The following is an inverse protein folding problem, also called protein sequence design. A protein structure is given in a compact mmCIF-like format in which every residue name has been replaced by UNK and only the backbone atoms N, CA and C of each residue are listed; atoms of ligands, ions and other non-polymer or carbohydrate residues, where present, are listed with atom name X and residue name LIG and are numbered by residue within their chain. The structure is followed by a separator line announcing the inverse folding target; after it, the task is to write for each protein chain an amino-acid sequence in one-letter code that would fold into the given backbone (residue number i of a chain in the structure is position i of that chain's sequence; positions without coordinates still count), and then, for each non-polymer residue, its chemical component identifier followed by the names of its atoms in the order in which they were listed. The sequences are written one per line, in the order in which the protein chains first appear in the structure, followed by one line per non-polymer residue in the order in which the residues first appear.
data_IF_955802408520
#
_entry.id   IF_955802408520
#
_cell.length_a   1.000
_cell.length_b   1.000
_cell.length_c   1.000
_cell.angle_alpha   90.00
_cell.angle_beta   90.00
_cell.angle_gamma   90.00
#
_symmetry.space_group_name_H-M   'P 1'
#
loop_
_entity.id
_entity.type
_entity.pdbx_description
1 polymer ?
#
# COMPACT_ATOMS: atom_id res chain seq x y z
N UNK A 1 25.06 -2.37 1.41
CA UNK A 1 24.16 -3.83 1.19
C UNK A 1 24.34 -4.90 0.68
N UNK A 2 24.19 -4.70 -0.64
CA UNK A 2 24.39 -5.86 -1.75
C UNK A 2 24.90 -7.14 -1.26
N UNK A 3 26.25 -6.76 -1.15
CA UNK A 3 27.18 -7.95 -0.27
C UNK A 3 26.89 -9.05 0.58
N UNK A 4 26.54 -8.42 1.44
CA UNK A 4 26.07 -8.97 2.67
C UNK A 4 24.75 -10.15 2.35
N UNK A 5 23.73 -9.73 1.52
CA UNK A 5 22.75 -10.46 0.88
C UNK A 5 23.18 -11.65 -0.12
N UNK A 6 24.12 -11.52 -0.61
CA UNK A 6 24.64 -12.68 -1.55
C UNK A 6 25.67 -13.61 -0.78
N UNK A 7 26.40 -13.40 -0.06
CA UNK A 7 27.57 -14.15 1.17
C UNK A 7 26.58 -15.13 1.69
N UNK A 8 25.26 -14.55 2.46
CA UNK A 8 24.49 -15.51 3.20
C UNK A 8 23.42 -16.83 2.57
N UNK A 9 22.78 -15.83 0.64
CA UNK A 9 22.24 -16.97 0.37
C UNK A 9 23.23 -18.29 -0.69
N UNK A 10 24.46 -17.44 -1.06
CA UNK A 10 25.59 -18.63 -1.41
C UNK A 10 26.32 -19.67 -0.25
N UNK A 11 26.07 -19.08 1.04
CA UNK A 11 26.69 -20.44 2.09
C UNK A 11 25.26 -21.15 2.20
N UNK A 12 24.09 -20.97 2.34
CA UNK A 12 22.84 -21.49 2.51
C UNK A 12 22.46 -22.71 1.17
N UNK A 13 22.84 -22.54 0.00
CA UNK A 13 22.95 -22.93 -1.46
C UNK A 13 23.85 -24.25 -1.31
N UNK A 14 24.97 -23.65 -1.13
CA UNK A 14 26.45 -24.64 -1.20
C UNK A 14 26.32 -26.07 -0.15
N UNK A 15 25.67 -26.14 0.84
CA UNK A 15 25.29 -26.96 2.27
C UNK A 15 24.14 -28.53 1.46
N UNK A 16 23.35 -27.29 0.56
CA UNK A 16 22.69 -28.47 -0.46
C UNK A 16 22.90 -28.98 -1.80
N UNK A 17 24.26 -29.17 -1.90
CA UNK A 17 24.95 -29.86 -3.14
C UNK A 17 25.92 -30.98 -2.96
N UNK A 18 26.05 -31.39 -1.49
CA UNK A 18 27.11 -32.35 -1.34
C UNK A 18 26.61 -33.86 -1.04
N UNK A 19 25.12 -33.80 -1.47
CA UNK A 19 25.18 -34.92 -0.91
C UNK A 19 24.36 -36.06 -1.78
N UNK A 20 24.43 -35.94 -3.02
CA UNK A 20 23.64 -36.62 -4.49
C UNK A 20 24.56 -36.37 -5.05
N UNK A 21 25.64 -38.04 -5.71
CA UNK A 21 26.58 -38.06 -6.81
C UNK A 21 26.83 -39.66 -6.28
N UNK A 22 26.11 -40.30 -6.86
CA UNK A 22 26.47 -41.69 -7.97
C UNK A 22 26.18 -41.57 -9.17
N UNK A 23 27.01 -42.40 -10.04
CA UNK A 23 27.07 -42.87 -11.36
C UNK A 23 26.43 -44.08 -11.64
N UNK A 24 26.32 -44.15 -12.80
CA UNK A 24 26.09 -45.58 -13.01
C UNK A 24 26.04 -45.27 -14.76
N UNK A 25 26.51 -45.90 -15.44
CA UNK A 25 27.13 -45.84 -16.95
C UNK A 25 26.61 -46.17 -18.42
N UNK A 26 26.81 -45.96 -19.32
CA UNK A 26 26.57 -46.73 -20.45
C UNK A 26 25.93 -46.22 -21.81
N UNK A 27 26.50 -45.54 -22.95
CA UNK A 27 26.96 -46.08 -24.54
C UNK A 27 27.58 -45.56 -25.36
N UNK A 28 27.96 -46.34 -26.60
CA UNK A 28 29.13 -45.93 -27.20
C UNK A 28 28.82 -46.13 -28.62
N UNK A 29 29.34 -45.26 -29.78
CA UNK A 29 29.71 -46.02 -30.94
C UNK A 29 29.64 -44.74 -32.09
N UNK A 30 30.75 -44.20 -32.36
CA UNK A 30 31.85 -45.24 -33.91
C UNK A 30 30.96 -44.52 -34.83
N UNK A 31 32.00 -44.24 -35.83
CA UNK A 31 33.22 -43.71 -36.40
C UNK A 31 33.84 -43.11 -37.14
N UNK A 32 34.92 -42.94 -37.24
CA UNK A 32 35.76 -42.62 -38.97
C UNK A 32 35.52 -41.43 -39.92
N UNK A 33 35.30 -41.13 -41.15
CA UNK A 33 37.41 -40.85 -41.23
C UNK A 33 38.08 -40.31 -42.25
N UNK A 34 38.66 -39.63 -42.27
CA UNK A 34 38.95 -38.53 -43.32
C UNK A 34 40.59 -39.28 -44.28
N UNK A 35 39.92 -39.20 -45.63
CA UNK A 35 41.50 -39.24 -46.65
C UNK A 35 41.27 -38.12 -47.99
N UNK A 36 41.73 -38.13 -48.21
CA UNK A 36 42.21 -36.82 -49.62
C UNK A 36 41.99 -38.17 -50.78
N UNK A 37 41.56 -36.86 -52.11
CA UNK A 37 42.65 -36.77 -53.65
C UNK A 37 41.76 -36.09 -54.51
N UNK A 38 42.23 -35.38 -55.08
CA UNK A 38 42.13 -34.45 -56.65
C UNK A 38 40.90 -35.88 -57.49
N UNK A 39 40.67 -35.06 -58.57
CA UNK A 39 40.83 -34.23 -59.53
C UNK A 39 39.61 -33.60 -60.06
N UNK A 40 39.76 -32.48 -60.84
CA UNK A 40 38.73 -31.97 -62.38
C UNK A 40 38.11 -32.54 -62.97
N UNK A 41 36.89 -32.19 -63.80
CA UNK A 41 36.98 -30.92 -64.65
C UNK A 41 35.75 -30.26 -64.61
N UNK A 42 35.06 -28.93 -64.65
CA UNK A 42 34.16 -28.29 -65.37
C UNK A 42 33.92 -26.99 -65.21
N UNK A 43 34.68 -26.58 -66.30
CA UNK A 43 34.64 -24.81 -66.94
C UNK A 43 32.94 -24.67 -67.05
N UNK A 44 31.83 -23.94 -66.43
CA UNK A 44 32.30 -22.66 -67.03
C UNK A 44 30.81 -21.87 -66.44
N UNK A 45 31.03 -20.48 -66.19
CA UNK A 45 29.56 -19.45 -66.69
C UNK A 45 29.18 -18.51 -65.27
N UNK A 46 29.36 -17.29 -65.19
CA UNK A 46 28.90 -16.35 -64.68
C UNK A 46 29.98 -15.46 -63.34
N UNK A 47 30.72 -14.64 -64.22
CA UNK A 47 31.68 -13.72 -62.85
C UNK A 47 30.29 -12.91 -62.65
N UNK A 48 29.80 -12.54 -60.98
CA UNK A 48 28.96 -11.82 -61.10
C UNK A 48 29.28 -10.53 -61.11
N UNK A 49 29.07 -9.16 -62.09
CA UNK A 49 29.11 -7.81 -62.04
C UNK A 49 29.08 -7.01 -60.95
N UNK A 50 30.76 -6.57 -60.49
CA UNK A 50 30.79 -6.10 -59.75
C UNK A 50 29.51 -4.65 -59.66
N UNK A 51 29.12 -4.08 -58.35
CA UNK A 51 27.74 -3.27 -58.45
C UNK A 51 28.57 -1.75 -58.72
N UNK A 52 27.57 -1.23 -59.42
CA UNK A 52 27.80 0.38 -60.03
C UNK A 52 28.54 1.24 -58.27
N UNK A 53 29.34 2.19 -58.55
CA UNK A 53 29.93 2.66 -57.21
C UNK A 53 28.74 3.11 -56.64
N UNK A 54 27.91 3.79 -57.17
CA UNK A 54 26.67 4.59 -56.45
C UNK A 54 26.06 3.66 -55.83
N UNK A 55 25.66 2.60 -56.26
CA UNK A 55 25.00 1.95 -55.23
C UNK A 55 25.99 1.19 -53.76
N UNK A 56 27.25 1.02 -54.13
CA UNK A 56 27.96 1.04 -52.78
C UNK A 56 27.57 1.91 -51.68
N UNK A 57 27.77 3.28 -52.05
CA UNK A 57 27.30 4.41 -51.23
C UNK A 57 25.98 4.55 -50.81
N UNK A 58 25.16 4.06 -51.98
CA UNK A 58 23.94 4.01 -51.33
C UNK A 58 23.38 3.14 -50.28
N UNK A 59 23.79 2.34 -50.59
CA UNK A 59 23.91 0.75 -49.36
C UNK A 59 24.26 1.28 -47.97
N UNK A 60 25.57 1.54 -48.17
CA UNK A 60 26.42 2.33 -47.08
C UNK A 60 25.52 3.26 -46.40
N UNK A 61 25.10 4.54 -46.98
CA UNK A 61 24.22 5.73 -46.54
C UNK A 61 23.23 5.34 -45.87
N UNK A 62 22.44 4.23 -46.23
CA UNK A 62 21.03 3.78 -45.85
C UNK A 62 21.13 2.43 -44.68
N UNK A 63 22.71 2.31 -44.57
CA UNK A 63 22.99 1.27 -43.36
C UNK A 63 23.15 2.24 -42.11
N UNK A 64 24.07 3.43 -42.45
CA UNK A 64 24.36 4.38 -41.30
C UNK A 64 23.06 5.11 -40.91
N UNK A 65 21.84 5.17 -42.06
CA UNK A 65 20.64 6.07 -41.22
C UNK A 65 20.13 4.88 -40.59
N UNK A 66 20.48 3.74 -40.60
CA UNK A 66 19.59 2.45 -40.41
C UNK A 66 20.10 2.22 -39.31
N UNK A 67 21.43 2.76 -38.68
CA UNK A 67 21.70 3.07 -37.32
C UNK A 67 22.17 4.26 -36.75
N UNK A 68 21.35 5.23 -37.11
CA UNK A 68 21.21 6.45 -36.37
C UNK A 68 19.74 6.34 -36.23
N UNK A 69 18.59 5.77 -36.57
CA UNK A 69 17.17 5.99 -36.13
C UNK A 69 17.20 5.25 -34.44
N UNK A 70 17.70 4.19 -33.97
CA UNK A 70 17.90 3.23 -32.97
C UNK A 70 18.82 4.50 -31.85
N UNK A 71 19.66 4.83 -32.31
CA UNK A 71 20.48 5.97 -31.98
C UNK A 71 19.82 6.81 -31.05
N UNK A 72 18.94 7.97 -32.08
CA UNK A 72 17.89 9.15 -31.83
C UNK A 72 16.90 8.56 -31.13
N UNK A 73 16.38 7.17 -31.41
CA UNK A 73 15.39 6.42 -30.18
C UNK A 73 15.35 5.79 -28.69
N UNK A 74 16.92 6.13 -28.75
CA UNK A 74 17.84 5.94 -27.33
C UNK A 74 18.30 7.36 -26.89
N UNK A 75 18.54 8.33 -27.38
CA UNK A 75 18.78 9.31 -26.80
C UNK A 75 17.24 10.45 -26.62
N UNK A 76 15.96 10.32 -25.97
CA UNK A 76 15.41 10.55 -25.45
C UNK A 76 15.75 12.17 -24.55
N UNK A 77 15.95 12.85 -25.03
CA UNK A 77 16.70 14.12 -24.52
C UNK A 77 15.77 14.76 -23.64
N UNK A 78 16.26 15.31 -21.98
CA UNK A 78 15.72 15.29 -21.36
C UNK A 78 14.60 17.04 -20.82
N UNK A 79 13.26 16.21 -20.88
CA UNK A 79 11.96 17.75 -20.92
C UNK A 79 12.93 18.92 -19.89
N UNK A 80 12.64 20.14 -21.40
CA UNK A 80 12.82 21.76 -20.72
C UNK A 80 11.69 22.04 -19.72
N UNK A 81 10.60 21.56 -19.90
CA UNK A 81 9.36 21.75 -18.88
C UNK A 81 10.05 21.30 -17.94
N UNK A 82 9.13 22.23 -17.01
CA UNK A 82 9.27 22.46 -15.05
C UNK A 82 7.92 22.17 -14.34
N UNK A 83 8.22 21.71 -13.34
CA UNK A 83 6.61 21.10 -12.64
C UNK A 83 7.29 21.03 -11.26
N UNK A 84 6.43 21.75 -10.29
CA UNK A 84 6.55 21.55 -9.08
C UNK A 84 6.26 20.46 -8.38
N UNK A 85 7.01 20.10 -7.11
CA UNK A 85 6.95 18.48 -6.49
C UNK A 85 6.57 19.51 -5.32
N UNK A 86 6.22 18.41 -4.52
CA UNK A 86 5.69 18.58 -3.01
C UNK A 86 6.39 17.17 -2.10
N UNK A 87 7.92 17.33 -1.63
CA UNK A 87 8.49 17.27 -0.85
C UNK A 87 8.17 16.91 0.91
N UNK A 88 7.87 15.68 1.20
CA UNK A 88 7.81 15.91 3.42
C UNK A 88 8.53 14.89 3.61
N UNK A 89 9.25 15.47 4.65
CA UNK A 89 10.00 14.47 5.17
C UNK A 89 9.42 14.52 6.65
N UNK A 90 9.48 13.55 7.66
CA UNK A 90 8.71 13.22 9.24
C UNK A 90 9.40 11.96 9.35
N UNK A 91 9.52 11.67 10.82
CA UNK A 91 9.85 10.82 11.38
C UNK A 91 8.82 10.32 12.82
N UNK A 92 9.11 9.10 12.88
CA UNK A 92 8.17 8.23 13.68
C UNK A 92 6.81 7.95 13.18
N UNK A 93 6.37 7.48 12.28
CA UNK A 93 5.22 7.41 11.27
C UNK A 93 4.07 8.69 10.94
N UNK A 94 4.84 9.86 10.76
CA UNK A 94 4.10 11.00 10.60
C UNK A 94 4.22 11.72 11.74
N UNK A 95 4.65 11.80 13.14
CA UNK A 95 4.49 12.26 14.45
C UNK A 95 5.04 13.60 14.59
N UNK A 96 6.62 13.17 14.04
CA UNK A 96 7.32 14.81 13.99
C UNK A 96 7.52 15.06 12.44
N UNK A 97 7.68 16.62 12.25
CA UNK A 97 7.86 17.10 11.24
C UNK A 97 9.19 17.61 10.54
N UNK A 98 9.56 16.91 10.38
CA UNK A 98 11.17 17.30 9.65
C UNK A 98 11.24 18.57 8.52
N UNK A 99 10.89 18.26 7.14
CA UNK A 99 10.35 19.13 6.45
C UNK A 99 8.97 18.94 5.76
N UNK A 100 8.59 20.23 4.91
CA UNK A 100 7.67 20.33 3.86
C UNK A 100 7.98 21.24 3.36
N UNK A 101 8.61 20.96 1.97
CA UNK A 101 9.37 21.74 0.88
C UNK A 101 8.51 21.77 -0.72
N UNK A 102 8.33 23.12 -1.34
CA UNK A 102 7.87 22.60 -2.91
C UNK A 102 9.23 23.03 -3.49
N UNK A 103 9.84 22.20 -4.83
CA UNK A 103 10.62 21.99 -5.52
C UNK A 103 10.67 22.32 -7.14
N UNK A 104 10.78 22.49 -7.97
CA UNK A 104 11.02 22.71 -8.97
C UNK A 104 12.21 22.11 -10.19
N UNK A 105 11.42 20.90 -10.45
CA UNK A 105 12.11 20.03 -11.02
C UNK A 105 11.96 20.01 -12.87
N UNK A 106 12.37 19.14 -13.33
CA UNK A 106 12.13 19.16 -15.24
C UNK A 106 11.10 18.12 -14.67
N UNK A 107 10.20 17.80 -15.71
CA UNK A 107 9.02 17.23 -16.10
C UNK A 107 9.94 15.15 -16.03
N UNK A 108 9.80 14.34 -15.67
CA UNK A 108 10.76 13.14 -15.74
C UNK A 108 12.01 13.37 -14.70
N UNK A 109 12.31 13.89 -14.01
CA UNK A 109 13.21 13.92 -12.92
C UNK A 109 13.01 12.74 -12.07
N UNK A 110 14.03 12.20 -11.43
CA UNK A 110 13.72 11.08 -10.54
C UNK A 110 13.55 11.66 -9.31
N UNK A 111 12.78 10.82 -8.27
CA UNK A 111 12.52 11.07 -6.90
C UNK A 111 13.74 11.72 -5.87
N UNK A 112 14.50 10.65 -6.06
CA UNK A 112 15.85 11.64 -5.91
C UNK A 112 16.90 12.70 -5.63
N UNK A 113 16.31 13.36 -6.77
CA UNK A 113 16.80 14.56 -7.80
C UNK A 113 15.61 15.77 -7.19
N UNK A 114 14.77 15.59 -6.84
CA UNK A 114 14.15 16.30 -6.33
C UNK A 114 13.95 16.15 -5.00
N UNK A 115 14.61 15.50 -3.86
CA UNK A 115 14.75 15.49 -2.70
C UNK A 115 16.36 16.25 -2.49
N UNK A 116 17.16 15.97 -3.22
CA UNK A 116 18.62 16.88 -3.22
C UNK A 116 18.15 18.29 -3.82
N UNK A 117 17.27 18.72 -4.01
CA UNK A 117 16.76 19.85 -4.07
C UNK A 117 15.65 20.12 -3.16
N UNK A 118 15.43 19.41 -1.95
CA UNK A 118 14.31 19.93 -1.12
C UNK A 118 15.39 19.89 0.31
N UNK A 119 16.26 19.01 0.24
CA UNK A 119 17.04 19.00 1.92
C UNK A 119 18.16 18.41 1.49
N UNK A 120 19.66 18.46 2.08
CA UNK A 120 20.74 18.20 2.36
C UNK A 120 20.50 16.39 2.25
N UNK A 121 21.45 15.60 1.61
CA UNK A 121 21.54 14.10 1.55
C UNK A 121 22.43 13.54 1.59
N UNK A 122 23.28 12.50 1.94
CA UNK A 122 24.14 11.60 1.96
C UNK A 122 23.92 10.30 1.30
N UNK A 123 25.06 9.82 0.62
CA UNK A 123 25.02 8.96 -0.45
C UNK A 123 25.82 7.43 -0.13
N UNK A 124 25.25 6.46 0.49
CA UNK A 124 25.90 5.60 0.64
C UNK A 124 25.83 4.53 -0.56
N UNK A 125 27.12 4.88 -1.39
CA UNK A 125 26.87 4.03 -2.99
C UNK A 125 25.43 4.42 -3.89
N UNK A 126 25.04 3.90 -4.10
CA UNK A 126 23.21 4.08 -4.86
C UNK A 126 22.13 4.26 -3.88
N UNK A 127 22.30 4.11 -2.06
CA UNK A 127 21.33 4.46 -1.70
C UNK A 127 21.37 5.59 -1.05
N UNK A 128 20.35 6.02 -0.51
CA UNK A 128 20.26 7.56 0.15
C UNK A 128 20.80 6.83 1.67
N UNK A 129 21.60 7.95 2.88
CA UNK A 129 22.12 7.11 3.76
C UNK A 129 21.61 7.71 5.16
N UNK A 130 21.51 9.21 4.72
CA UNK A 130 21.21 10.73 5.40
C UNK A 130 20.62 11.43 4.72
N UNK A 131 19.27 12.33 5.48
CA UNK A 131 18.35 13.09 4.63
C UNK A 131 18.48 13.93 5.96
N UNK A 132 18.54 15.05 5.64
CA UNK A 132 18.46 16.54 6.74
C UNK A 132 19.16 15.90 7.66
N UNK A 133 20.88 15.57 7.88
CA UNK A 133 21.36 15.32 9.00
C UNK A 133 20.74 13.97 9.76
N UNK A 134 20.02 13.13 9.76
CA UNK A 134 19.42 11.81 10.25
C UNK A 134 19.81 10.76 9.75
N UNK A 135 20.60 10.38 9.72
CA UNK A 135 21.41 9.17 8.94
C UNK A 135 20.87 7.68 9.75
N UNK A 136 20.10 6.65 9.25
CA UNK A 136 19.70 5.18 8.95
C UNK A 136 20.45 4.26 9.74
N UNK A 137 20.03 3.34 10.87
CA UNK A 137 20.80 2.20 11.35
C UNK A 137 20.04 0.87 11.32
N UNK A 138 20.29 0.29 12.08
CA UNK A 138 19.96 -1.36 11.91
C UNK A 138 18.59 -1.36 11.83
N UNK A 139 18.02 -0.26 12.57
CA UNK A 139 16.76 -0.29 13.03
C UNK A 139 15.86 0.38 12.81
N UNK A 140 16.50 1.38 12.62
CA UNK A 140 15.68 2.24 11.71
C UNK A 140 16.16 3.18 10.70
N UNK A 141 15.30 3.71 9.58
CA UNK A 141 15.41 3.98 7.99
C UNK A 141 14.44 4.90 7.35
N UNK A 142 14.74 5.25 6.48
CA UNK A 142 13.70 6.24 5.53
C UNK A 142 13.33 5.80 4.65
N UNK A 143 12.05 5.57 4.57
CA UNK A 143 11.30 5.13 3.75
C UNK A 143 10.39 6.05 3.03
N UNK A 144 10.20 5.53 1.47
CA UNK A 144 9.74 7.37 0.61
C UNK A 144 8.31 6.31 0.00
N UNK A 145 7.46 7.32 -0.47
CA UNK A 145 6.13 7.12 -0.73
C UNK A 145 5.96 7.73 -1.74
N UNK A 146 5.05 7.81 -2.91
CA UNK A 146 5.11 8.36 -4.01
C UNK A 146 4.02 8.31 -3.69
N UNK A 147 2.82 9.61 -3.61
CA UNK A 147 1.27 9.63 -3.14
C UNK A 147 0.93 9.18 -2.45
N UNK A 148 1.81 8.57 -1.12
CA UNK A 148 0.75 7.88 -0.33
C UNK A 148 1.55 6.09 -0.59
N UNK A 149 1.98 5.71 -1.76
CA UNK A 149 2.30 4.55 -1.90
C UNK A 149 3.11 4.34 -1.88
N UNK A 150 3.95 3.24 -1.01
CA UNK A 150 5.40 2.78 -0.49
C UNK A 150 5.92 2.34 -2.11
N UNK A 151 7.05 3.24 -2.36
CA UNK A 151 7.37 2.73 -3.68
C UNK A 151 8.42 1.46 -3.31
N UNK A 152 8.50 0.53 -4.75
CA UNK A 152 8.95 -0.53 -5.17
C UNK A 152 10.07 -0.48 -6.22
N UNK A 153 11.07 0.85 -6.06
CA UNK A 153 12.36 1.35 -6.31
C UNK A 153 12.57 1.97 -6.05
N UNK A 154 14.11 2.07 -5.89
CA UNK A 154 14.98 3.20 -5.72
C UNK A 154 14.87 4.94 -6.10
N UNK A 155 14.54 5.85 -5.19
CA UNK A 155 14.37 7.17 -5.62
C UNK A 155 14.85 7.45 -6.80
N UNK A 156 15.80 7.50 -7.16
CA UNK A 156 17.11 7.82 -8.46
C UNK A 156 16.34 6.83 -9.77
N UNK A 157 15.05 5.47 -8.94
CA UNK A 157 14.67 4.84 -10.26
C UNK A 157 13.34 5.73 -10.46
N UNK A 158 12.35 5.89 -9.26
CA UNK A 158 11.35 6.04 -9.62
C UNK A 158 11.45 7.58 -10.54
N UNK A 159 10.91 7.79 -11.78
CA UNK A 159 10.17 9.10 -12.58
C UNK A 159 9.10 9.68 -11.98
N UNK A 160 9.30 11.10 -11.75
CA UNK A 160 8.08 12.25 -11.37
C UNK A 160 7.31 12.12 -12.59
N UNK A 161 6.23 12.39 -12.30
CA UNK A 161 4.97 12.68 -12.93
C UNK A 161 4.67 14.21 -12.57
N UNK A 162 3.61 14.92 -13.23
CA UNK A 162 2.98 16.50 -12.99
C UNK A 162 2.26 16.05 -12.21
N UNK A 163 2.38 16.55 -10.62
CA UNK A 163 1.89 16.55 -9.46
C UNK A 163 1.58 15.37 -8.88
N UNK A 164 2.81 15.06 -8.65
CA UNK A 164 3.39 13.56 -7.44
C UNK A 164 3.77 14.55 -6.35
N UNK A 165 3.16 13.75 -5.43
CA UNK A 165 3.59 14.09 -4.12
C UNK A 165 4.84 13.32 -3.69
N UNK A 166 5.90 13.33 -2.69
CA UNK A 166 6.93 12.92 -2.04
C UNK A 166 6.61 12.70 -0.63
N UNK A 167 6.40 11.27 -0.08
CA UNK A 167 6.54 11.62 1.50
C UNK A 167 7.85 10.56 1.44
N UNK A 168 8.15 11.15 2.57
CA UNK A 168 9.90 10.61 3.14
C UNK A 168 9.44 10.24 4.92
N UNK A 169 9.66 9.39 5.36
CA UNK A 169 9.12 8.67 6.89
C UNK A 169 10.77 8.00 7.38
N UNK A 170 11.06 8.66 8.77
CA UNK A 170 12.33 8.04 9.31
C UNK A 170 11.54 7.12 10.48
N UNK A 171 11.51 5.92 10.10
CA UNK A 171 10.93 5.04 11.71
C UNK A 171 11.82 3.75 11.73
N UNK A 172 11.37 3.28 12.80
CA UNK A 172 11.66 1.68 13.72
C UNK A 172 10.97 0.53 12.00
N UNK A 173 11.49 0.22 11.39
CA UNK A 173 11.39 -1.04 10.44
C UNK A 173 11.64 -2.12 10.63
N UNK A 174 12.08 -2.61 12.19
CA UNK A 174 12.59 -3.97 12.76
C UNK A 174 11.04 -4.95 12.02
N UNK A 175 9.82 -4.07 12.88
CA UNK A 175 8.39 -5.02 12.35
C UNK A 175 7.93 -4.75 10.91
N UNK A 176 8.04 -3.57 11.01
CA UNK A 176 7.36 -2.56 10.28
C UNK A 176 8.11 -2.43 8.22
N UNK A 177 8.77 -4.09 8.06
CA UNK A 177 9.72 -3.72 6.69
C UNK A 177 8.79 -3.36 5.36
N UNK A 178 7.83 -3.92 5.74
CA UNK A 178 7.05 -3.75 4.55
C UNK A 178 5.50 -3.51 4.69
N UNK A 179 5.81 -2.24 5.53
CA UNK A 179 4.33 -1.97 6.00
C UNK A 179 4.34 -0.85 7.34
N UNK A 180 3.30 0.45 6.84
CA UNK A 180 2.07 0.53 6.58
C UNK A 180 2.93 0.67 4.96
N UNK A 181 2.11 -0.36 3.90
CA UNK A 181 2.37 -0.39 2.68
C UNK A 181 1.87 0.99 1.86
N UNK A 182 0.90 1.61 2.07
CA UNK A 182 0.37 2.97 1.69
C UNK A 182 0.11 4.13 3.05
N UNK A 183 -0.30 5.19 3.04
CA UNK A 183 -0.19 6.12 4.08
C UNK A 183 -1.89 6.84 3.48
N UNK A 184 -2.48 6.67 5.13
CA UNK A 184 -3.99 7.40 5.62
C UNK A 184 -4.10 8.31 4.92
N UNK A 185 -2.90 9.55 5.29
CA UNK A 185 -2.91 10.95 5.61
C UNK A 185 -1.91 11.64 4.08
N UNK A 186 -2.31 10.73 2.98
CA UNK A 186 -2.27 11.12 1.77
C UNK A 186 -3.35 11.14 0.81
N UNK A 187 -4.80 11.02 1.85
CA UNK A 187 -6.04 10.81 1.28
C UNK A 187 -6.35 12.01 -0.10
N UNK A 188 -6.58 12.36 -1.01
CA UNK A 188 -6.72 10.96 -1.86
C UNK A 188 -6.27 10.73 -2.96
N UNK A 189 -4.31 11.25 -2.52
CA UNK A 189 -3.50 10.77 -3.93
C UNK A 189 -3.38 9.70 -5.15
N UNK A 190 -3.55 8.38 -4.01
CA UNK A 190 -2.99 7.44 -4.99
C UNK A 190 -4.62 7.05 -5.76
N UNK A 191 -5.46 7.63 -5.75
CA UNK A 191 -6.78 7.48 -6.43
C UNK A 191 -7.22 8.56 -7.66
N UNK A 192 -6.60 9.87 -7.07
CA UNK A 192 -6.25 11.19 -8.34
C UNK A 192 -5.09 11.19 -8.99
N UNK A 193 -4.06 10.66 -8.42
CA UNK A 193 -2.12 10.36 -9.06
C UNK A 193 -1.74 9.09 -9.23
N UNK A 194 -2.15 8.44 -8.72
CA UNK A 194 -2.08 7.03 -8.80
C UNK A 194 -0.42 7.02 -8.31
N UNK A 195 0.04 5.73 -9.35
CA UNK A 195 1.55 5.48 -9.30
C UNK A 195 2.05 5.25 -10.60
N UNK A 196 3.63 6.30 -10.99
CA UNK A 196 4.10 6.15 -12.24
C UNK A 196 3.23 6.55 -13.16
N UNK A 197 2.14 7.73 -13.12
CA UNK A 197 1.26 7.87 -13.77
C UNK A 197 0.18 7.27 -13.99
N UNK A 198 -0.05 6.48 -13.37
CA UNK A 198 -0.94 5.30 -13.53
C UNK A 198 -1.99 5.24 -12.91
N UNK A 199 -3.32 5.64 -12.71
CA UNK A 199 -4.56 5.75 -12.00
C UNK A 199 -5.39 4.39 -12.23
N UNK A 200 -5.16 3.70 -10.75
CA UNK A 200 -6.16 2.58 -11.21
C UNK A 200 -7.59 2.96 -10.83
N UNK A 201 -8.52 2.69 -11.89
CA UNK A 201 -10.41 2.81 -11.61
C UNK A 201 -10.64 2.78 -9.89
N UNK A 202 -11.37 3.44 -9.33
CA UNK A 202 -11.65 3.42 -7.91
C UNK A 202 -13.47 2.72 -7.46
N UNK A 203 -13.37 1.81 -6.60
CA UNK A 203 -14.87 1.44 -6.12
C UNK A 203 -14.75 1.39 -4.49
N UNK A 204 -15.73 2.72 -4.21
CA UNK A 204 -16.32 2.37 -3.06
C UNK A 204 -17.39 1.38 -2.66
N UNK A 205 -17.21 0.60 -1.81
CA UNK A 205 -17.28 -0.93 -2.01
C UNK A 205 -17.98 -0.73 -0.30
N UNK A 206 -19.16 -1.19 -0.12
CA UNK A 206 -20.27 -1.08 0.83
C UNK A 206 -21.22 -2.30 1.59
N UNK A 207 -20.66 -2.33 2.84
CA UNK A 207 -21.79 -3.39 3.12
C UNK A 207 -23.44 -3.05 3.78
N UNK A 208 -24.35 -3.73 3.79
CA UNK A 208 -25.60 -3.39 3.72
C UNK A 208 -25.96 -2.05 5.20
N UNK A 209 -26.70 -0.98 4.99
CA UNK A 209 -26.81 0.00 5.73
C UNK A 209 -25.88 1.13 5.84
N UNK A 210 -24.72 0.88 5.14
CA UNK A 210 -23.37 2.33 4.74
C UNK A 210 -23.24 2.94 3.41
N UNK A 211 -24.78 2.98 2.50
CA UNK A 211 -24.74 3.08 1.02
C UNK A 211 -24.48 4.53 1.04
N UNK A 212 -25.38 5.41 2.31
CA UNK A 212 -25.08 6.39 2.14
C UNK A 212 -23.68 7.26 2.76
N UNK A 213 -22.99 6.44 3.44
CA UNK A 213 -21.73 6.90 3.52
C UNK A 213 -20.68 6.51 2.26
N UNK A 214 -20.84 5.73 1.50
CA UNK A 214 -20.37 5.40 0.48
C UNK A 214 -20.56 6.75 -1.06
N UNK A 215 -22.21 6.93 -0.50
CA UNK A 215 -22.02 8.06 -1.65
C UNK A 215 -21.45 9.32 -1.38
N UNK A 216 -21.41 9.29 0.11
CA UNK A 216 -20.66 10.70 0.72
C UNK A 216 -18.90 10.92 0.39
N UNK A 217 -18.77 9.93 0.61
CA UNK A 217 -17.21 9.46 0.23
C UNK A 217 -17.40 9.51 -1.11
N UNK A 218 -17.81 9.17 -2.12
CA UNK A 218 -17.75 9.71 -3.60
C UNK A 218 -18.14 10.18 -3.72
N UNK A 219 -18.45 11.47 -3.38
CA UNK A 219 -18.49 12.77 -3.61
C UNK A 219 -17.59 13.80 -2.93
N UNK A 220 -17.12 13.19 -2.12
CA UNK A 220 -15.89 14.10 -1.32
C UNK A 220 -14.25 13.65 -2.19
N UNK A 221 -14.25 12.45 -3.12
CA UNK A 221 -13.73 12.28 -3.53
C UNK A 221 -13.60 12.75 -5.66
N UNK A 222 -14.82 13.36 -5.78
CA UNK A 222 -14.84 13.63 -6.85
C UNK A 222 -14.82 15.26 -6.58
N UNK A 223 -14.94 15.73 -5.85
CA UNK A 223 -14.38 17.44 -5.05
C UNK A 223 -13.36 17.80 -4.83
N UNK A 224 -12.52 16.10 -4.88
CA UNK A 224 -11.01 16.46 -4.51
C UNK A 224 -10.42 16.16 -6.09
N UNK A 225 -10.80 15.23 -7.10
CA UNK A 225 -10.48 15.42 -8.18
C UNK A 225 -10.34 14.04 -8.68
N UNK A 226 -11.01 12.91 -7.82
CA UNK A 226 -10.85 11.28 -8.03
C UNK A 226 -11.90 11.25 -9.43
N UNK A 227 -11.29 10.88 -10.44
CA UNK A 227 -12.08 10.22 -11.17
C UNK A 227 -12.42 8.86 -12.03
N UNK A 228 -13.19 8.51 -12.44
CA UNK A 228 -13.68 6.93 -12.61
C UNK A 228 -13.72 6.22 -11.32
N UNK A 229 -15.32 6.64 -11.17
CA UNK A 229 -15.79 6.34 -9.76
C UNK A 229 -17.22 5.41 -9.84
N UNK A 230 -16.71 4.15 -9.19
CA UNK A 230 -17.81 3.27 -8.85
C UNK A 230 -18.26 2.87 -7.32
N UNK A 231 -20.03 2.98 -7.44
CA UNK A 231 -20.10 2.63 -6.21
C UNK A 231 -21.13 1.23 -5.75
N UNK A 232 -20.62 0.44 -5.06
CA UNK A 232 -20.94 -1.03 -5.36
C UNK A 232 -21.44 -1.58 -3.94
N UNK A 233 -22.25 -2.47 -3.41
CA UNK A 233 -21.92 -3.03 -2.46
C UNK A 233 -21.59 -4.71 -2.29
N UNK A 234 -21.36 -4.43 -1.00
CA UNK A 234 -19.86 -5.74 -1.09
C UNK A 234 -20.35 -7.10 -1.57
N UNK A 235 -21.08 -7.55 -2.08
CA UNK A 235 -21.63 -8.70 -2.59
C UNK A 235 -22.07 -8.67 -4.24
N UNK A 236 -21.21 -7.72 -4.92
CA UNK A 236 -21.20 -6.93 -6.21
C UNK A 236 -19.69 -6.86 -6.82
N UNK A 237 -19.10 -6.54 -5.85
CA UNK A 237 -17.83 -6.62 -6.42
C UNK A 237 -17.11 -8.05 -6.62
N UNK A 238 -16.76 -7.62 -8.57
CA UNK A 238 -15.85 -8.78 -8.75
C UNK A 238 -14.73 -9.09 -8.34
N UNK A 239 -14.42 -10.42 -8.63
CA UNK A 239 -13.04 -10.52 -8.25
C UNK A 239 -11.30 -10.30 -9.03
N UNK A 240 -12.30 -9.60 -10.17
CA UNK A 240 -11.25 -8.63 -11.11
C UNK A 240 -10.97 -7.21 -10.31
N UNK A 241 -12.08 -6.51 -10.26
CA UNK A 241 -12.18 -5.40 -9.16
C UNK A 241 -11.61 -5.40 -8.07
N UNK A 242 -11.75 -6.26 -7.18
CA UNK A 242 -11.22 -7.04 -5.73
C UNK A 242 -9.71 -6.94 -6.30
N UNK A 243 -8.80 -7.25 -7.25
CA UNK A 243 -7.63 -7.58 -7.40
C UNK A 243 -6.85 -6.53 -8.24
N UNK A 244 -7.55 -5.94 -9.12
CA UNK A 244 -7.36 -4.71 -9.84
C UNK A 244 -7.67 -2.99 -9.42
N UNK A 245 -8.49 -2.56 -8.79
CA UNK A 245 -8.68 -1.61 -8.61
C UNK A 245 -8.59 -0.96 -7.12
N UNK A 246 -8.80 0.65 -7.22
CA UNK A 246 -8.53 1.06 -5.97
C UNK A 246 -10.05 1.12 -5.02
N UNK A 247 -10.05 0.37 -3.74
CA UNK A 247 -10.94 -0.17 -3.03
C UNK A 247 -11.05 1.27 -1.74
N UNK A 248 -12.32 1.93 -1.52
CA UNK A 248 -12.84 2.13 -0.23
C UNK A 248 -13.54 1.29 -0.14
N UNK A 249 -13.31 0.59 1.34
CA UNK A 249 -14.64 -0.55 2.20
C UNK A 249 -14.63 0.35 3.57
N UNK A 250 -16.41 0.08 3.36
CA UNK A 250 -16.83 0.88 4.13
C UNK A 250 -17.69 -0.39 4.97
N UNK A 251 -17.84 -1.03 6.21
CA UNK A 251 -18.28 -2.21 6.39
C UNK A 251 -17.95 -2.53 7.98
N UNK A 252 -18.47 -3.57 8.66
CA UNK A 252 -18.09 -3.61 9.77
C UNK A 252 -17.00 -4.86 9.99
N UNK A 253 -16.50 -4.88 10.89
CA UNK A 253 -14.99 -5.71 11.45
C UNK A 253 -15.35 -6.88 11.34
N UNK A 254 -16.94 -7.38 11.43
CA UNK A 254 -17.67 -8.64 10.75
C UNK A 254 -17.56 -9.09 9.03
N UNK A 255 -17.35 -8.12 8.58
CA UNK A 255 -17.84 -8.40 7.45
C UNK A 255 -16.87 -9.31 6.66
N UNK A 256 -17.47 -9.86 5.70
CA UNK A 256 -16.32 -10.80 4.69
C UNK A 256 -14.76 -10.46 4.35
N UNK A 257 -15.14 -8.66 3.75
CA UNK A 257 -14.04 -8.43 3.08
C UNK A 257 -12.88 -8.29 4.49
N UNK A 258 -13.42 -7.87 5.01
CA UNK A 258 -12.78 -6.96 6.41
C UNK A 258 -12.49 -8.02 7.04
N UNK A 259 -13.02 -8.76 7.66
CA UNK A 259 -12.27 -10.39 7.76
C UNK A 259 -11.03 -10.92 7.18
N UNK A 260 -11.33 -10.83 5.77
CA UNK A 260 -9.69 -11.14 4.87
C UNK A 260 -9.05 -10.47 5.11
N UNK A 261 -9.12 -9.39 5.24
CA UNK A 261 -7.98 -7.80 4.78
C UNK A 261 -7.55 -7.79 6.62
N UNK A 262 -8.60 -8.68 7.94
CA UNK A 262 -8.35 -8.30 8.90
C UNK A 262 -6.99 -9.26 9.87
N UNK A 263 -6.84 -10.76 8.49
CA UNK A 263 -5.81 -11.13 8.95
C UNK A 263 -4.38 -11.28 8.63
N UNK A 264 -4.40 -9.94 7.89
CA UNK A 264 -2.89 -9.19 7.07
C UNK A 264 -2.61 -8.03 7.71
N UNK A 265 -3.78 -7.36 8.59
CA UNK A 265 -3.55 -6.41 9.47
C UNK A 265 -3.06 -7.15 10.53
N UNK A 266 -3.62 -7.97 11.04
CA UNK A 266 -3.02 -9.14 12.39
C UNK A 266 -1.61 -9.06 12.14
N UNK A 267 -0.85 -9.08 10.89
CA UNK A 267 0.30 -9.62 10.95
C UNK A 267 1.67 -8.77 11.37
N UNK A 268 1.09 -7.04 10.29
CA UNK A 268 2.12 -6.49 10.13
C UNK A 268 1.26 -4.77 10.31
N UNK A 269 0.37 -4.40 10.29
CA UNK A 269 -0.25 -3.49 10.04
C UNK A 269 -0.19 -2.37 11.45
N UNK A 270 -0.27 -0.98 11.67
CA UNK A 270 -0.86 -0.41 12.29
C UNK A 270 -1.95 -0.82 13.76
N UNK A 271 -3.06 -1.18 12.80
CA UNK A 271 -4.48 -1.41 13.56
C UNK A 271 -4.87 -2.37 13.32
N UNK A 272 -5.61 -3.25 13.46
CA UNK A 272 -6.50 -4.46 13.39
C UNK A 272 -7.51 -4.23 14.54
N UNK A 273 -8.38 -5.97 14.25
CA UNK A 273 -9.68 -6.11 14.71
C UNK A 273 -9.06 -7.40 15.62
N UNK A 274 -9.44 -7.49 16.92
CA UNK A 274 -9.26 -8.74 17.42
C UNK A 274 -10.08 -8.78 19.13
N UNK A 275 -10.93 -9.72 18.87
CA UNK A 275 -11.66 -10.36 20.56
C UNK A 275 -12.72 -9.39 20.51
N UNK A 276 -13.10 -8.74 19.30
CA UNK A 276 -14.46 -7.50 19.60
C UNK A 276 -13.68 -6.11 19.71
N UNK A 277 -12.40 -5.66 19.91
CA UNK A 277 -11.65 -4.81 19.67
C UNK A 277 -11.11 -3.95 18.58
N UNK A 278 -10.78 -3.05 18.48
CA UNK A 278 -9.78 -2.44 17.72
C UNK A 278 -8.29 -2.50 18.77
N UNK A 279 -7.45 -2.89 18.08
CA UNK A 279 -5.91 -2.83 18.47
C UNK A 279 -5.31 -2.12 18.07
N UNK A 280 -4.45 -1.39 18.78
CA UNK A 280 -3.39 -0.20 18.35
C UNK A 280 -2.13 -0.67 18.78
N UNK A 281 -1.06 -0.88 17.71
CA UNK A 281 0.25 -0.74 17.89
C UNK A 281 1.27 0.62 17.78
N UNK A 282 2.16 0.07 18.71
CA UNK A 282 3.28 0.93 19.03
C UNK A 282 4.04 0.67 17.72
N UNK A 283 5.29 2.08 17.18
CA UNK A 283 6.41 1.77 16.59
C UNK A 283 7.32 0.71 16.51
N UNK A 284 7.48 -0.41 17.48
CA UNK A 284 7.88 -1.28 17.36
C UNK A 284 7.05 -3.25 17.50
N UNK A 285 5.48 -2.78 16.62
CA UNK A 285 4.94 -3.67 16.30
C UNK A 285 3.82 -3.93 17.33
N UNK A 286 4.58 -3.72 18.43
CA UNK A 286 3.38 -4.51 20.14
C UNK A 286 2.57 -3.60 20.70
N UNK A 287 1.27 -4.21 20.63
CA UNK A 287 0.01 -3.98 21.31
C UNK A 287 0.44 -2.78 22.04
N UNK A 288 -0.37 -1.63 21.85
CA UNK A 288 -0.32 -0.21 22.96
C UNK A 288 -1.51 0.23 23.87
N UNK A 289 -2.46 -0.02 23.15
CA UNK A 289 -3.36 0.57 23.33
C UNK A 289 -5.02 -0.82 22.71
N UNK A 290 -6.17 -0.89 23.17
CA UNK A 290 -6.93 -1.55 22.82
C UNK A 290 -8.30 -0.55 23.27
N UNK A 291 -9.64 -0.12 21.93
CA UNK A 291 -10.78 -0.19 22.32
C UNK A 291 -11.94 -1.09 22.09
N UNK A 292 -12.81 -0.95 22.81
CA UNK A 292 -14.02 -1.82 22.47
C UNK A 292 -15.30 -1.35 21.68
N UNK A 293 -16.20 -1.68 21.67
CA UNK A 293 -17.67 -0.95 20.48
C UNK A 293 -17.58 0.30 20.94
N UNK A 294 -18.03 0.94 19.56
CA UNK A 294 -18.22 2.42 19.00
C UNK A 294 -17.18 3.05 18.25
N UNK A 295 -16.00 2.04 18.43
CA UNK A 295 -14.55 2.54 17.86
C UNK A 295 -14.70 1.87 16.00
N UNK A 296 -13.96 2.93 15.78
CA UNK A 296 -13.74 2.49 14.46
C UNK A 296 -11.92 2.26 13.90
N UNK A 297 -11.77 2.06 12.49
CA UNK A 297 -10.67 2.42 12.03
C UNK A 297 -10.52 2.95 10.64
N UNK A 298 -9.07 4.02 10.44
CA UNK A 298 -8.93 4.47 9.03
C UNK A 298 -7.49 3.77 9.13
N UNK A 299 -7.70 3.04 7.79
CA UNK A 299 -6.19 2.65 7.30
C UNK A 299 -6.05 2.47 5.53
N UNK A 300 -4.88 2.91 5.33
CA UNK A 300 -4.16 2.50 4.14
C UNK A 300 -3.45 1.43 3.63
N UNK A 301 -3.99 0.23 2.87
CA UNK A 301 -2.45 0.00 2.49
C UNK A 301 -2.42 -0.66 1.20
N UNK A 302 -1.44 -0.73 0.19
CA UNK A 302 -1.57 -1.58 -1.41
C UNK A 302 -2.17 -2.89 -1.57
N UNK A 303 -3.26 -3.01 -2.29
CA UNK A 303 -3.96 -3.63 -2.77
C UNK A 303 -3.43 -5.25 -2.50
N UNK A 304 -4.10 -5.89 -1.21
CA UNK A 304 -3.08 -7.06 -0.88
C UNK A 304 -3.75 -8.72 -1.87
N UNK A 305 -5.00 -7.91 -3.31
CA UNK A 305 -6.02 -8.99 -3.43
C UNK A 305 -5.33 -8.79 -5.07
N UNK A 306 -4.01 -8.20 -5.15
CA UNK A 306 -3.22 -7.44 -6.42
C UNK A 306 -2.47 -9.06 -7.06
N UNK A 307 -2.78 -9.36 -7.88
CA UNK A 307 -2.09 -11.02 -8.35
C UNK A 307 -0.63 -11.03 -8.61
N UNK A 308 0.05 -9.48 -8.68
CA UNK A 308 1.22 -9.58 -8.68
C UNK A 308 2.12 -9.18 -6.96
N UNK A 309 1.14 -9.46 -6.11
CA UNK A 309 1.18 -9.14 -4.56
C UNK A 309 1.27 -7.82 -4.49
N UNK A 310 1.38 -7.50 -2.48
CA UNK A 310 1.51 -6.41 -2.63
C UNK A 310 3.19 -5.30 -2.84
N UNK A 311 3.10 -4.48 -2.47
CA UNK A 311 4.17 -3.45 -3.18
C UNK A 311 4.23 -4.03 -4.78
N UNK A 312 3.29 -4.36 -5.54
CA UNK A 312 3.13 -4.07 -6.99
C UNK A 312 2.95 -2.62 -7.88
N UNK A 313 2.51 -1.43 -6.60
CA UNK A 313 2.22 -0.31 -6.33
C UNK A 313 1.21 -0.31 -7.45
N UNK A 314 0.49 -0.72 -7.89
CA UNK A 314 -0.86 -1.19 -8.46
C UNK A 314 -2.36 -1.39 -7.87
N UNK A 315 -3.11 -0.31 -7.48
CA UNK A 315 -4.00 -0.21 -6.49
C UNK A 315 -3.83 0.10 -5.11
N UNK A 316 -5.08 0.63 -4.13
CA UNK A 316 -4.99 0.46 -2.94
C UNK A 316 -6.11 0.12 -1.84
N UNK A 317 -6.02 -0.02 -0.97
CA UNK A 317 -7.35 -0.14 -0.16
C UNK A 317 -7.67 0.20 0.78
N UNK A 318 -8.47 0.94 0.94
CA UNK A 318 -8.73 2.15 2.26
C UNK A 318 -9.53 1.48 2.92
N UNK A 319 -9.50 0.83 4.36
CA UNK A 319 -9.95 0.32 5.13
C UNK A 319 -11.18 1.23 6.53
N UNK A 320 -12.35 1.66 6.01
CA UNK A 320 -13.04 2.49 6.70
C UNK A 320 -14.23 1.43 7.62
N UNK A 321 -13.90 1.04 8.87
CA UNK A 321 -14.49 -0.01 9.15
C UNK A 321 -14.84 0.44 11.10
N UNK A 322 -15.53 -0.34 11.49
CA UNK A 322 -15.55 -0.40 13.04
C UNK A 322 -15.80 -1.69 13.41
N UNK A 323 -15.88 -1.62 15.65
CA UNK A 323 -16.12 -3.14 15.94
C UNK A 323 -17.70 -3.38 15.79
N UNK A 324 -18.53 -2.43 15.65
CA UNK A 324 -19.66 -1.64 15.28
C UNK A 324 -20.39 -1.10 14.42
N UNK A 325 -21.62 -1.14 13.82
CA UNK A 325 -22.06 0.32 13.23
C UNK A 325 -21.60 1.93 13.45
N UNK A 326 -21.60 1.63 14.54
CA UNK A 326 -21.20 2.83 15.41
C UNK A 326 -19.79 3.88 14.99
N UNK A 327 -19.12 2.52 14.91
CA UNK A 327 -17.41 3.03 14.58
C UNK A 327 -17.36 2.93 13.79
N UNK A 328 -17.87 1.95 12.34
CA UNK A 328 -18.14 2.54 11.29
C UNK A 328 -18.75 3.73 10.64
N UNK A 329 -19.71 4.11 11.06
CA UNK A 329 -19.73 5.69 10.57
C UNK A 329 -19.32 6.68 11.45
N UNK A 330 -18.65 7.15 12.55
CA UNK A 330 -17.62 7.65 13.18
C UNK A 330 -16.09 7.92 12.39
N UNK A 331 -15.77 6.51 11.47
CA UNK A 331 -14.42 6.44 10.61
C UNK A 331 -14.86 7.17 9.36
N UNK A 332 -15.91 6.47 8.38
CA UNK A 332 -16.56 7.78 7.55
C UNK A 332 -16.66 9.37 8.28
N UNK A 333 -17.02 9.58 8.47
CA UNK A 333 -17.72 10.87 8.84
C UNK A 333 -15.79 11.54 9.11
N UNK A 334 -15.24 11.04 9.74
CA UNK A 334 -13.70 11.57 10.16
C UNK A 334 -13.05 11.71 8.58
N UNK A 335 -12.86 10.67 7.94
CA UNK A 335 -12.23 10.11 6.62
C UNK A 335 -13.17 11.48 5.43
N UNK A 336 -14.24 11.54 5.60
CA UNK A 336 -15.15 12.49 4.72
C UNK A 336 -14.96 14.07 5.24
N UNK A 337 -15.04 14.35 6.36
CA UNK A 337 -15.58 15.59 6.63
C UNK A 337 -14.00 16.01 7.74
N UNK A 338 -13.39 15.43 7.61
CA UNK A 338 -11.63 16.21 8.39
C UNK A 338 -10.71 15.85 8.07
N UNK A 339 -10.76 15.47 6.59
CA UNK A 339 -9.25 15.11 5.65
C UNK A 339 -7.99 15.70 6.33
N UNK A 340 -7.81 17.40 7.06
CA UNK A 340 -7.07 18.08 7.46
C UNK A 340 -6.54 17.70 8.76
N UNK A 341 -7.19 16.32 9.82
CA UNK A 341 -6.29 15.82 10.77
C UNK A 341 -5.92 14.72 10.01
N UNK A 342 -5.76 14.27 9.28
CA UNK A 342 -5.37 12.98 8.59
C UNK A 342 -3.93 13.20 7.97
N UNK A 343 -3.47 14.45 8.26
CA UNK A 343 -2.04 14.94 7.71
C UNK A 343 -1.53 14.60 8.43
N UNK A 344 -0.65 14.10 7.49
CA UNK A 344 1.25 12.58 7.82
C UNK A 344 0.28 11.78 8.68
N UNK A 345 -0.74 10.94 9.24
CA UNK A 345 -0.81 9.69 9.71
C UNK A 345 -0.88 8.82 8.53
N UNK A 346 -0.49 7.68 9.27
CA UNK A 346 -0.43 6.36 8.58
C UNK A 346 -1.74 5.14 8.74
N UNK A 347 -2.08 5.47 10.03
CA UNK A 347 -3.49 4.97 10.13
C UNK A 347 -3.88 5.41 11.42
N UNK A 348 -5.36 5.20 12.27
CA UNK A 348 -5.97 5.58 13.13
C UNK A 348 -7.00 4.59 13.81
N UNK A 349 -7.35 4.43 15.00
CA UNK A 349 -8.54 4.38 15.23
C UNK A 349 -9.37 5.65 15.37
N UNK A 350 -10.80 5.55 15.97
CA UNK A 350 -12.22 6.53 15.83
C UNK A 350 -12.95 6.47 16.72
N UNK A 351 -12.83 7.08 17.54
CA UNK A 351 -14.15 6.51 18.70
C UNK A 351 -14.36 7.85 19.62
N UNK A 352 -15.34 8.11 20.27
CA UNK A 352 -15.69 8.41 21.44
C UNK A 352 -15.58 10.32 21.24
N UNK A 353 -15.27 10.89 19.99
CA UNK A 353 -14.57 12.33 19.51
C UNK A 353 -13.37 12.34 19.27
N UNK A 354 -12.12 10.88 19.49
CA UNK A 354 -11.13 11.38 19.27
C UNK A 354 -10.46 10.58 18.15
N UNK A 355 -9.59 10.72 17.80
CA UNK A 355 -8.76 10.00 16.43
C UNK A 355 -7.53 9.76 17.14
N UNK A 356 -6.99 8.51 16.83
CA UNK A 356 -5.54 8.21 17.84
C UNK A 356 -4.94 7.54 16.80
N UNK A 357 -4.00 7.74 16.77
CA UNK A 357 -2.66 8.03 15.59
C UNK A 357 -1.92 6.96 15.73
N UNK A 358 -1.96 5.81 14.68
CA UNK A 358 -1.44 4.90 14.89
C UNK A 358 -0.40 4.65 13.46
N UNK A 359 0.99 4.33 13.83
CA UNK A 359 1.19 3.57 15.25
C UNK A 359 1.96 4.51 16.29
N UNK A 360 1.53 3.95 17.22
CA UNK A 360 2.09 4.92 18.33
C UNK A 360 3.55 4.93 18.37
N UNK A 361 3.85 6.41 18.72
CA UNK A 361 5.31 6.87 18.66
C UNK A 361 6.07 6.36 19.90
N UNK A 362 7.17 6.78 20.08
CA UNK A 362 7.97 6.57 21.01
C UNK A 362 7.91 7.16 22.52
N UNK A 363 6.65 8.08 22.47
CA UNK A 363 6.24 8.82 23.30
C UNK A 363 4.63 8.28 23.85
N UNK A 364 4.33 7.25 23.38
CA UNK A 364 3.01 6.15 23.30
C UNK A 364 2.22 7.03 22.22
N UNK A 365 0.78 6.93 22.65
CA UNK A 365 -0.55 7.13 21.77
C UNK A 365 -0.80 8.47 21.68
N UNK A 366 -0.98 9.06 20.55
CA UNK A 366 -0.97 10.45 20.05
C UNK A 366 -2.67 10.51 19.71
N UNK A 367 -3.45 11.60 20.71
CA UNK A 367 -4.77 11.96 20.03
C UNK A 367 -4.99 12.94 19.38
N UNK A 368 -6.09 13.51 18.57
CA UNK A 368 -6.74 14.23 18.09
C UNK A 368 -7.75 14.23 18.43
N UNK A 369 -8.77 15.43 19.02
CA UNK A 369 -10.24 15.66 18.67
C UNK A 369 -10.76 15.56 17.16
N UNK A 370 -11.77 15.09 17.40
CA UNK A 370 -12.95 14.92 16.32
C UNK A 370 -14.21 15.28 16.54
N UNK A 371 -15.00 15.62 15.02
CA UNK A 371 -16.46 15.45 15.24
C UNK A 371 -17.22 14.20 15.20
N UNK A 372 -17.77 13.76 15.91
CA UNK A 372 -18.25 12.72 15.57
C UNK A 372 -19.42 12.84 15.58
N UNK A 373 -21.15 12.09 15.49
CA UNK A 373 -22.11 12.61 15.57
C UNK A 373 -22.81 13.02 17.01
N UNK A 374 -22.34 12.35 18.16
CA UNK A 374 -22.86 12.55 19.31
C UNK A 374 -22.17 14.36 19.52
N UNK A 375 -21.26 14.65 18.69
CA UNK A 375 -20.67 16.23 19.04
C UNK A 375 -21.23 17.06 18.29
N UNK A 376 -21.68 16.99 17.16
CA UNK A 376 -22.12 17.37 16.15
C UNK A 376 -23.60 17.59 16.26
N UNK A 377 -24.79 16.46 16.96
CA UNK A 377 -25.76 16.72 17.21
C UNK A 377 -25.87 17.56 17.93
N UNK A 378 -24.70 17.69 19.54
CA UNK A 378 -25.26 17.97 20.65
C UNK A 378 -24.23 20.02 20.16
N UNK A 379 -23.99 20.16 19.22
CA UNK A 379 -23.62 21.34 18.59
C UNK A 379 -24.19 21.77 17.79
N UNK A 380 -25.06 21.07 17.15
CA UNK A 380 -25.97 21.74 16.35
C UNK A 380 -27.52 21.84 17.22
N UNK A 381 -27.83 21.26 18.36
CA UNK A 381 -29.04 22.02 19.59
C UNK A 381 -28.21 23.02 20.36
N UNK A 382 -27.22 23.33 20.76
CA UNK A 382 -26.69 24.32 21.54
C UNK A 382 -26.23 25.46 20.51
N UNK A 383 -26.38 25.41 19.59
CA UNK A 383 -26.38 26.64 18.18
C UNK A 383 -28.00 26.88 17.90
N UNK A 384 -29.10 26.02 18.00
CA UNK A 384 -30.12 26.08 17.91
C UNK A 384 -30.74 26.79 19.17
N UNK A 385 -29.86 26.30 20.58
CA UNK A 385 -30.50 26.91 21.31
C UNK A 385 -30.20 28.78 21.67
N UNK A 386 -28.59 29.20 21.57
CA UNK A 386 -28.71 30.06 20.87
C UNK A 386 -29.50 31.17 20.01
N UNK A 387 -29.86 30.32 19.48
CA UNK A 387 -31.15 31.16 18.13
C UNK A 387 -32.33 31.10 18.60
N UNK A 388 -33.17 30.54 19.68
CA UNK A 388 -33.62 30.69 20.14
C UNK A 388 -34.57 32.11 21.08
N UNK A 389 -35.53 32.26 20.48
CA UNK A 389 -35.71 33.99 20.68
C UNK A 389 -35.94 33.72 22.70
N UNK A 390 -35.83 34.73 23.80
CA UNK A 390 -36.19 34.56 24.78
C UNK A 390 -37.39 34.40 25.33
N UNK A 391 -37.51 33.54 25.96
CA UNK A 391 -39.24 33.03 26.37
C UNK A 391 -39.96 33.89 27.17
N UNK A 392 -40.58 34.76 27.11
CA UNK A 392 -41.66 35.09 27.87
C UNK A 392 -41.43 36.09 29.51
N UNK A 393 -40.70 37.72 28.97
CA UNK A 393 -41.17 38.41 29.88
C UNK A 393 -42.91 38.56 30.37
N UNK A 394 -43.19 37.95 31.67
CA UNK A 394 -44.18 37.56 32.19
C UNK A 394 -44.96 39.19 32.63
N UNK A 395 -45.70 39.88 31.86
CA UNK A 395 -46.51 40.61 32.47
C UNK A 395 -47.58 40.15 33.52
N UNK A 396 -47.87 41.22 34.60
CA UNK A 396 -48.95 40.45 35.48
C UNK A 396 -49.78 41.79 36.19
N UNK A 397 -51.05 41.86 35.80
CA UNK A 397 -52.90 42.41 35.82
C UNK A 397 -53.60 41.98 35.37
N UNK A 398 -55.07 41.57 36.17
CA UNK A 398 -55.53 41.83 37.77
C UNK A 398 -56.74 41.43 37.60
N UNK A 399 -57.21 40.56 38.47
CA UNK A 399 -58.75 40.49 39.29
C UNK A 399 -59.78 39.89 37.77
N UNK A 400 -60.88 39.41 38.48
CA UNK A 400 -61.82 39.26 39.24
C UNK A 400 -62.41 38.08 39.88
N UNK A 401 -62.75 37.36 41.04
CA UNK A 401 -63.80 36.37 40.88
C UNK A 401 -63.39 35.14 40.26
N UNK A 402 -63.92 33.89 41.19
CA UNK A 402 -64.94 33.78 42.52
C UNK A 402 -64.39 32.22 42.93
N UNK A 403 -64.53 31.99 44.10
CA UNK A 403 -64.78 30.87 44.94
C UNK A 403 -66.37 30.25 45.56
N UNK A 404 -66.66 29.01 46.06
CA UNK A 404 -65.75 27.89 46.18
C UNK A 404 -66.52 26.67 45.52
N UNK A 405 -65.80 25.26 45.60
CA UNK A 405 -65.95 23.65 46.26
C UNK A 405 -64.72 23.06 45.75
N UNK A 406 -63.54 22.34 46.79
CA UNK A 406 -64.80 21.09 48.04
C UNK A 406 -64.61 19.84 47.32
N UNK A 407 -64.27 19.43 48.10
CA UNK A 407 -63.89 17.84 48.08
C UNK A 407 -62.88 16.89 46.87
N UNK A 408 -62.61 15.80 47.75
CA UNK A 408 -61.83 15.07 48.76
C UNK A 408 -61.14 14.01 48.50
N UNK A 409 -60.29 13.40 49.11
CA UNK A 409 -59.81 11.96 49.20
C UNK A 409 -59.89 11.24 47.99
N UNK A 410 -58.81 9.74 47.99
CA UNK A 410 -58.38 9.34 49.34
C UNK A 410 -57.67 8.36 48.31
N UNK A 411 -55.85 7.43 48.16
CA UNK A 411 -55.94 6.25 48.94
C UNK A 411 -55.85 5.29 48.04
N UNK A 412 -54.76 4.24 48.51
CA UNK A 412 -54.29 3.42 48.40
C UNK A 412 -53.82 3.05 46.94
N UNK A 413 -52.32 1.92 47.16
CA UNK A 413 -51.82 0.95 47.55
C UNK A 413 -51.95 -0.54 46.72
N UNK A 414 -50.90 -1.13 46.93
CA UNK A 414 -50.95 -2.17 46.75
C UNK A 414 -49.86 -2.55 46.37
N UNK A 415 -49.23 -3.49 47.47
CA UNK A 415 -47.82 -4.17 47.64
C UNK A 415 -48.14 -5.55 46.96
N UNK A 416 -47.22 -5.94 46.33
CA UNK A 416 -46.92 -7.68 46.03
C UNK A 416 -45.53 -8.17 46.11
N UNK A 417 -44.85 -8.58 46.77
CA UNK A 417 -43.63 -9.61 47.00
C UNK A 417 -43.66 -10.91 45.84
N UNK A 418 -43.13 -11.67 45.54
CA UNK A 418 -42.64 -12.73 44.95
C UNK A 418 -41.69 -13.48 45.42
N UNK A 419 -41.33 -14.54 45.28
CA UNK A 419 -39.96 -15.52 45.55
C UNK A 419 -40.25 -16.93 45.04
N UNK A 420 -39.15 -17.67 45.08
CA UNK A 420 -37.86 -17.91 45.09
C UNK A 420 -37.08 -18.43 44.33
N UNK A 421 -35.68 -18.73 44.05
CA UNK A 421 -35.00 -20.15 44.06
C UNK A 421 -34.56 -20.65 42.02
N UNK A 422 -33.40 -20.29 42.12
CA UNK A 422 -32.36 -21.23 41.98
C UNK A 422 -32.21 -22.85 42.12
N UNK A 423 -31.66 -22.88 40.96
CA UNK A 423 -31.25 -24.04 40.37
C UNK A 423 -30.18 -24.86 39.47
N UNK A 424 -29.20 -25.18 39.62
CA UNK A 424 -27.85 -25.98 38.92
C UNK A 424 -27.17 -26.96 39.91
N UNK A 425 -26.67 -27.82 39.32
CA UNK A 425 -25.90 -27.87 38.24
C UNK A 425 -26.20 -29.46 37.64
N UNK A 426 -25.33 -29.51 36.45
CA UNK A 426 -24.87 -30.94 36.04
C UNK A 426 -24.21 -31.13 34.93
N UNK A 427 -23.07 -31.56 35.75
CA UNK A 427 -22.08 -31.83 34.09
C UNK A 427 -20.91 -33.43 34.99
N UNK A 428 -20.70 -34.90 34.16
CA UNK A 428 -20.36 -34.90 33.14
C UNK A 428 -20.39 -36.08 32.20
N UNK A 429 -19.52 -36.42 30.97
CA UNK A 429 -18.69 -37.43 30.67
C UNK A 429 -17.68 -36.78 29.64
N UNK A 430 -16.54 -38.02 29.50
CA UNK A 430 -15.50 -37.42 28.48
C UNK A 430 -15.22 -38.52 27.80
N UNK A 431 -14.65 -38.28 26.70
CA UNK A 431 -13.56 -39.03 25.48
C UNK A 431 -14.40 -40.13 24.79
N UNK A 432 -13.87 -40.61 23.82
CA UNK A 432 -12.37 -40.35 23.49
C UNK A 432 -11.80 -40.36 21.73
N UNK A 433 -10.37 -40.54 22.02
CA UNK A 433 -9.87 -40.32 20.44
C UNK A 433 -8.79 -39.46 19.79
N UNK A 434 -7.56 -39.70 19.70
CA UNK A 434 -6.71 -39.03 19.39
C UNK A 434 -7.19 -39.45 17.36
N UNK A 435 -6.77 -38.51 16.75
CA UNK A 435 -6.05 -38.55 15.52
C UNK A 435 -5.49 -37.21 14.65
N UNK A 436 -4.00 -37.44 14.68
CA UNK A 436 -3.07 -36.66 13.53
C UNK A 436 -3.57 -36.47 12.30
N UNK A 437 -3.70 -35.33 11.52
CA UNK A 437 -3.38 -35.39 9.90
C UNK A 437 -2.12 -35.44 9.98
N UNK A 438 -1.51 -36.26 9.22
CA UNK A 438 -0.16 -36.31 8.55
C UNK A 438 -0.35 -36.01 7.08
N UNK A 439 0.84 -34.51 6.54
CA UNK A 439 0.31 -34.10 5.45
C UNK A 439 2.11 -34.31 4.55
N UNK A 440 1.37 -35.81 4.17
CA UNK A 440 2.76 -36.21 2.86
C UNK A 440 2.12 -35.42 1.95
N UNK A 441 2.81 -34.58 1.37
CA UNK A 441 2.75 -33.25 0.49
C UNK A 441 4.15 -33.19 -0.42
N UNK A 442 4.84 -34.12 -0.94
CA UNK A 442 5.42 -33.87 -2.27
C UNK A 442 5.30 -32.33 -2.79
N UNK A 443 6.19 -31.75 -2.99
CA UNK A 443 6.30 -30.35 -3.85
C UNK A 443 6.00 -31.02 -5.47
N UNK A 444 5.15 -30.59 -6.46
CA UNK A 444 4.74 -30.71 -7.68
C UNK A 444 5.64 -29.85 -8.28
N UNK A 445 6.61 -30.44 -9.20
CA UNK A 445 7.39 -29.57 -10.14
C UNK A 445 6.81 -29.00 -11.23
N UNK A 446 7.04 -27.39 -10.69
CA UNK A 446 6.54 -26.45 -12.10
C UNK A 446 7.91 -26.48 -13.28
N UNK A 447 7.22 -27.24 -14.27
CA UNK A 447 8.70 -26.89 -15.39
C UNK A 447 7.43 -26.30 -16.50
N UNK A 448 7.62 -25.10 -16.21
CA UNK A 448 7.04 -24.08 -17.10
C UNK A 448 8.14 -22.58 -17.72
N UNK A 449 8.50 -23.06 -19.30
CA UNK A 449 9.06 -21.90 -19.96
C UNK A 449 8.77 -20.58 -19.48
N UNK A 450 10.34 -20.39 -18.54
CA UNK A 450 11.43 -18.95 -18.88
C UNK A 450 12.61 -19.06 -19.20
N UNK A 451 13.20 -20.48 -19.10
CA UNK A 451 14.74 -20.38 -18.72
C UNK A 451 15.50 -20.28 -19.45
N UNK A 452 14.98 -20.19 -21.26
CA UNK A 452 15.84 -20.56 -22.54
C UNK A 452 16.70 -18.95 -22.50
N UNK A 453 16.35 -17.58 -22.36
CA UNK A 453 16.23 -16.07 -22.67
C UNK A 453 17.97 -15.72 -22.03
N UNK A 454 17.71 -16.56 -20.49
CA UNK A 454 19.06 -16.17 -19.33
C UNK A 454 20.09 -16.63 -20.13
N UNK A 455 20.44 -17.33 -20.54
CA UNK A 455 21.64 -18.51 -21.65
C UNK A 455 22.25 -17.70 -22.94
N UNK A 456 21.40 -17.56 -23.87
CA UNK A 456 21.87 -16.76 -24.73
C UNK A 456 22.47 -15.66 -24.27
N UNK A 457 22.13 -14.90 -23.16
CA UNK A 457 22.82 -13.54 -22.71
C UNK A 457 24.00 -13.36 -21.32
N UNK A 458 23.92 -14.83 -21.13
CA UNK A 458 25.47 -15.02 -20.44
C UNK A 458 26.28 -15.62 -21.28
N UNK A 459 25.76 -16.38 -22.42
CA UNK A 459 26.92 -16.70 -23.84
C UNK A 459 27.18 -15.55 -23.91
N UNK A 460 26.44 -14.15 -24.47
CA UNK A 460 26.76 -12.67 -25.10
C UNK A 460 27.80 -12.04 -24.35
N UNK A 461 27.36 -12.42 -22.76
CA UNK A 461 28.40 -11.27 -21.67
C UNK A 461 29.88 -12.37 -21.76
N UNK A 462 29.97 -13.36 -21.41
CA UNK A 462 31.41 -14.13 -21.79
C UNK A 462 32.08 -14.12 -23.29
N UNK A 463 31.21 -14.35 -24.33
CA UNK A 463 31.93 -13.85 -25.53
C UNK A 463 32.72 -12.42 -25.46
N UNK A 464 32.00 -11.54 -24.99
CA UNK A 464 32.39 -10.09 -25.38
C UNK A 464 33.30 -9.99 -23.78
N UNK A 465 33.69 -10.76 -23.00
CA UNK A 465 34.81 -10.54 -21.98
C UNK A 465 35.98 -11.57 -22.83
N UNK A 466 35.82 -12.34 -23.25
CA UNK A 466 36.97 -13.21 -23.75
C UNK A 466 37.54 -12.75 -24.75
N UNK A 467 37.14 -12.08 -25.73
CA UNK A 467 37.27 -11.14 -27.18
C UNK A 467 37.97 -9.96 -26.09
N UNK A 468 37.86 -8.94 -25.39
CA UNK A 468 38.42 -8.46 -24.33
C UNK A 468 39.66 -8.28 -23.57
N UNK A 469 39.72 -9.35 -22.77
CA UNK A 469 41.21 -10.24 -22.22
C UNK A 469 42.07 -10.59 -23.74
N UNK A 470 41.48 -10.76 -24.81
CA UNK A 470 42.58 -11.39 -25.99
C UNK A 470 43.01 -9.86 -26.43
N UNK A 471 42.59 -8.58 -26.16
CA UNK A 471 43.08 -7.62 -26.73
C UNK A 471 44.46 -6.97 -26.06
N UNK A 472 43.73 -7.28 -24.43
CA UNK A 472 44.92 -6.70 -23.48
C UNK A 472 46.13 -7.96 -23.61
N UNK A 473 46.27 -8.67 -24.04
CA UNK A 473 47.97 -9.54 -24.21
C UNK A 473 48.43 -9.20 -25.46
N UNK A 474 48.14 -8.11 -25.90
CA UNK A 474 49.02 -7.49 -27.49
C UNK A 474 49.48 -6.48 -27.44
N UNK A 475 49.31 -5.75 -26.58
CA UNK A 475 50.22 -4.36 -25.97
C UNK A 475 51.02 -3.91 -25.12
#
# INVERSE_FOLDING_TARGET
MGVLFLKIMVKKKKSRLQEEATPVPGCSIASGGSIFRLREHLRTRGKPSLPIPGVRLLVLLLFLLSLAAPVYGFVRLPSKERMTVRVVGTKNFGEELVFDKQVEVRVGAAAGEALEQAVEIEMAGSFIETIAGIKGDQSQYWFYYINGVMANVFAHGYKLQPGDVQYWDFHDWTFYIHSPSAVLGAFPEPCRQGYGGRVAPTVVVYAEGFQEYALKLKEKLAALGVREMMVKGAGTLTAEEKGKNNLFIIAPAGDGLINELNKHCREREPVYFEGGQVIVRNHKGKPEATYGPGWGILQAVQNPWNPKGSLACEGTVWIVSGVDETGVKRAANVLTGQTEKLKYVFAAAVGNGEMIKAPAGPAGVRTVAVQTEENISRKNQAAAEKQAPPAGEKTAEKKAGETPAVSDEEQQDSTQTGELQAGSPDEPQAGPGEEKPSFDGQPQSFTGFTGFWWVVLLAAAAGAGAWWLKQKRVN
#
